data_IF_163791776841
#
_entry.id   IF_163791776841
#
_cell.length_a   1.000
_cell.length_b   1.000
_cell.length_c   1.000
_cell.angle_alpha   90.00
_cell.angle_beta   90.00
_cell.angle_gamma   90.00
#
_symmetry.space_group_name_H-M   'P 1'
#
loop_
_entity.id
_entity.type
_entity.pdbx_description
1 polymer ?
#
# COMPACT_ATOMS: atom_id res chain seq x y z
N UNK A 1 6.74 -3.87 11.30
CA UNK A 1 6.74 -2.66 10.90
C UNK A 1 7.23 -2.72 9.76
N UNK A 2 8.09 -2.82 9.47
CA UNK A 2 9.13 -2.34 8.04
C UNK A 2 9.23 -3.16 6.64
N UNK A 3 8.44 -4.62 7.00
CA UNK A 3 8.45 -5.63 6.10
C UNK A 3 7.00 -4.99 4.81
N UNK A 4 7.64 -5.57 3.57
CA UNK A 4 6.85 -4.98 2.36
C UNK A 4 6.54 -6.48 1.82
N UNK A 5 5.36 -6.83 1.18
CA UNK A 5 4.92 -7.85 -0.61
C UNK A 5 5.58 -6.94 -1.67
N UNK A 6 5.81 -8.00 -2.02
CA UNK A 6 7.39 -7.88 -3.64
C UNK A 6 6.30 -9.00 -4.55
N UNK A 7 6.88 -9.13 -6.11
CA UNK A 7 6.14 -10.31 -7.07
C UNK A 7 7.38 -11.56 -7.00
N UNK A 8 7.61 -11.68 -5.41
CA UNK A 8 8.36 -12.71 -5.08
C UNK A 8 7.49 -13.97 -4.94
N UNK A 9 7.93 -15.04 -5.01
CA UNK A 9 7.07 -16.81 -4.05
C UNK A 9 6.82 -16.38 -2.68
N UNK A 10 8.53 -15.67 -2.05
CA UNK A 10 8.97 -16.36 -0.70
C UNK A 10 9.21 -14.97 0.18
N UNK A 11 10.50 -15.35 0.31
CA UNK A 11 11.00 -13.96 1.50
C UNK A 11 12.40 -13.51 0.99
N UNK A 12 12.23 -12.52 1.23
CA UNK A 12 14.00 -11.65 0.32
C UNK A 12 14.08 -10.82 1.46
N UNK A 13 15.70 -10.30 1.34
CA UNK A 13 16.14 -9.25 2.26
C UNK A 13 16.08 -7.95 1.55
N UNK A 14 15.40 -6.98 2.40
CA UNK A 14 14.21 -6.06 2.28
C UNK A 14 15.52 -4.75 2.08
N UNK A 15 15.35 -4.04 1.05
CA UNK A 15 16.66 -2.86 0.30
C UNK A 15 16.47 -1.57 1.28
N UNK A 16 15.54 -1.74 1.98
CA UNK A 16 14.67 -0.44 3.17
C UNK A 16 15.79 -0.43 4.10
N UNK A 17 16.71 -1.41 4.33
CA UNK A 17 17.63 -2.18 5.25
C UNK A 17 17.19 -2.22 7.02
N UNK A 18 15.64 -2.84 6.58
CA UNK A 18 15.04 -3.03 7.46
C UNK A 18 13.50 -3.91 7.08
N UNK A 19 13.78 -4.95 7.98
CA UNK A 19 12.65 -5.69 7.59
C UNK A 19 12.29 -6.54 6.35
N UNK A 20 11.93 -7.32 5.93
CA UNK A 20 11.99 -8.06 4.65
C UNK A 20 10.46 -8.31 3.78
N UNK A 21 11.01 -8.11 2.18
CA UNK A 21 10.15 -8.57 1.59
C UNK A 21 9.27 -9.90 1.38
N UNK A 22 8.75 -10.46 1.59
CA UNK A 22 7.21 -11.22 1.04
C UNK A 22 6.93 -11.19 -0.16
N UNK A 23 6.41 -12.64 -0.36
CA UNK A 23 6.22 -13.06 -1.32
C UNK A 23 4.27 -13.47 -1.72
N UNK A 24 3.93 -14.16 -2.48
CA UNK A 24 2.32 -14.45 -2.62
C UNK A 24 2.39 -15.76 -1.75
N UNK A 25 3.03 -16.90 -1.78
CA UNK A 25 3.12 -18.43 -0.77
C UNK A 25 2.88 -17.66 0.77
N UNK A 26 3.83 -16.69 1.18
CA UNK A 26 3.95 -16.04 2.39
C UNK A 26 2.38 -15.54 2.93
N UNK A 27 2.14 -15.02 1.90
CA UNK A 27 0.36 -14.07 2.20
C UNK A 27 -0.05 -15.14 2.20
N UNK A 28 -0.58 -15.99 1.39
CA UNK A 28 -1.52 -17.29 1.11
C UNK A 28 -1.48 -18.16 2.45
N UNK A 29 -0.19 -18.43 2.74
CA UNK A 29 -0.05 -19.42 4.35
C UNK A 29 -0.08 -18.54 5.66
N UNK A 30 0.12 -17.32 5.59
CA UNK A 30 -0.21 -16.18 6.40
C UNK A 30 -1.93 -16.28 7.08
N UNK A 31 -2.49 -16.11 6.02
CA UNK A 31 -3.96 -16.04 5.49
C UNK A 31 -4.53 -17.26 5.96
N UNK A 32 -4.29 -18.53 5.46
CA UNK A 32 -4.27 -20.14 5.71
C UNK A 32 -4.61 -20.33 7.10
N UNK A 33 -3.31 -20.24 7.79
CA UNK A 33 -2.89 -20.61 9.03
C UNK A 33 -3.81 -19.79 10.20
N UNK A 34 -4.15 -18.33 9.79
CA UNK A 34 -4.65 -17.30 10.65
C UNK A 34 -5.97 -17.51 10.23
N UNK A 35 -6.81 -17.88 9.64
CA UNK A 35 -8.31 -17.94 9.13
C UNK A 35 -8.62 -16.85 8.85
N UNK A 36 -7.82 -15.67 7.90
CA UNK A 36 -8.17 -14.57 7.94
C UNK A 36 -8.67 -14.60 6.16
N UNK A 37 -8.77 -13.31 5.84
CA UNK A 37 -9.19 -13.41 4.00
C UNK A 37 -8.16 -12.38 3.68
N UNK A 38 -7.79 -11.67 4.58
CA UNK A 38 -6.78 -9.88 4.15
C UNK A 38 -6.29 -9.42 4.55
N UNK A 39 -5.02 -9.38 4.55
CA UNK A 39 -4.37 -8.22 5.31
C UNK A 39 -4.37 -6.94 5.19
N UNK A 40 -4.65 -6.62 5.40
CA UNK A 40 -4.79 -4.55 5.24
C UNK A 40 -3.24 -4.04 5.81
N UNK A 41 -2.98 -3.22 4.68
CA UNK A 41 -1.39 -2.70 5.46
C UNK A 41 -1.69 -1.20 4.34
N UNK A 42 -0.17 -0.38 4.69
CA UNK A 42 0.15 0.78 4.93
C UNK A 42 1.63 0.74 3.65
N UNK A 43 2.44 1.80 4.70
CA UNK A 43 3.86 1.57 4.21
C UNK A 43 4.37 2.00 3.14
N UNK A 44 3.91 1.01 1.62
CA UNK A 44 4.43 1.62 0.51
C UNK A 44 3.71 2.66 -0.30
N UNK A 45 3.90 4.02 -1.12
CA UNK A 45 3.21 4.80 -2.01
C UNK A 45 2.62 3.83 -2.90
N UNK A 46 1.33 4.08 -3.05
CA UNK A 46 0.44 3.21 -3.94
C UNK A 46 0.25 4.62 -4.88
N UNK A 47 0.13 4.24 -6.24
CA UNK A 47 -0.17 6.26 -7.20
C UNK A 47 -1.64 6.24 -6.95
N UNK A 48 -2.46 5.39 -7.13
CA UNK A 48 -3.77 4.82 -7.04
C UNK A 48 -4.42 4.89 -5.99
N UNK A 49 -3.56 5.54 -4.82
CA UNK A 49 -4.07 5.15 -3.30
C UNK A 49 -4.30 3.71 -2.80
N UNK A 50 -4.48 3.12 -3.27
CA UNK A 50 -4.85 1.52 -3.51
C UNK A 50 -4.17 0.21 -3.58
N UNK A 51 -3.46 -0.52 -4.09
CA UNK A 51 -3.18 -1.59 -4.60
C UNK A 51 -4.15 -3.04 -4.12
N UNK A 52 -4.42 -3.94 -4.64
CA UNK A 52 -4.30 -5.55 -3.85
C UNK A 52 -3.05 -5.97 -4.53
N UNK A 53 -2.63 -7.11 -3.99
CA UNK A 53 -1.22 -7.33 -4.55
C UNK A 53 -1.64 -9.25 -5.09
N UNK A 54 -0.90 -9.84 -5.24
CA UNK A 54 -0.98 -11.12 -5.97
C UNK A 54 -2.29 -11.64 -6.68
N UNK A 55 -2.19 -12.65 -7.32
CA UNK A 55 -3.55 -13.29 -8.42
C UNK A 55 -4.90 -13.45 -7.17
N UNK A 56 -4.74 -13.54 -5.30
CA UNK A 56 -5.54 -14.30 -4.69
C UNK A 56 -6.15 -12.94 -3.95
N UNK A 57 -5.51 -11.70 -4.00
CA UNK A 57 -5.64 -10.53 -3.78
C UNK A 57 -5.95 -10.44 -2.29
N UNK A 58 -5.20 -11.43 -1.17
CA UNK A 58 -5.60 -11.29 -0.43
C UNK A 58 -4.53 -10.23 0.61
N UNK A 59 -4.02 -9.36 0.31
CA UNK A 59 -3.24 -8.20 1.12
C UNK A 59 -3.65 -7.21 0.05
N UNK A 60 -3.93 -6.55 0.86
CA UNK A 60 -4.31 -4.87 0.08
C UNK A 60 -3.38 -4.01 0.83
N UNK A 61 -2.41 -2.85 0.27
CA UNK A 61 -1.88 -1.79 0.70
C UNK A 61 -2.77 -0.57 0.95
N UNK A 62 -2.84 0.19 1.00
CA UNK A 62 -4.11 1.47 1.56
C UNK A 62 -3.25 2.41 1.99
N UNK A 63 -2.81 3.74 0.92
CA UNK A 63 -2.15 5.08 1.21
C UNK A 63 -3.23 6.13 1.07
N UNK A 64 -3.41 6.99 2.20
CA UNK A 64 -4.11 7.80 2.84
C UNK A 64 -3.17 9.58 2.41
N UNK A 65 -1.98 9.48 2.31
CA UNK A 65 -1.89 10.88 1.96
C UNK A 65 -2.11 11.65 0.38
N UNK A 66 -2.47 12.09 0.15
CA UNK A 66 -2.55 12.43 -1.04
C UNK A 66 -1.37 13.48 -1.58
N UNK A 67 -1.05 13.31 -2.94
CA UNK A 67 -0.36 14.50 -3.35
C UNK A 67 1.34 14.34 -2.44
N UNK A 68 1.84 13.09 -2.15
CA UNK A 68 3.11 12.78 -0.94
C UNK A 68 4.16 13.57 -1.18
N UNK A 69 4.37 13.99 0.28
CA UNK A 69 5.69 15.01 0.31
C UNK A 69 5.52 16.39 -0.95
N UNK A 70 4.28 16.63 -1.19
CA UNK A 70 3.97 17.27 -2.57
C UNK A 70 4.39 17.80 -3.79
N UNK A 71 4.76 16.45 -3.91
CA UNK A 71 5.99 15.59 -5.13
C UNK A 71 5.79 14.67 -6.03
N UNK A 72 4.75 13.55 -5.03
CA UNK A 72 4.62 11.95 -5.92
C UNK A 72 3.03 12.50 -6.89
N UNK A 73 2.45 13.40 -6.53
CA UNK A 73 1.23 13.28 -7.17
C UNK A 73 0.02 12.41 -6.62
N UNK A 74 0.63 11.63 -6.12
CA UNK A 74 -0.17 10.45 -5.80
C UNK A 74 -1.55 10.62 -5.40
N UNK A 75 -2.59 9.76 -5.85
CA UNK A 75 -3.90 9.40 -5.29
C UNK A 75 -3.92 9.17 -3.48
N UNK A 76 -4.94 9.15 -2.77
CA UNK A 76 -5.15 8.79 -1.61
C UNK A 76 -6.29 7.93 -1.64
N UNK A 77 -6.47 6.95 -0.63
CA UNK A 77 -7.96 6.19 -0.15
C UNK A 77 -8.10 5.68 1.16
N UNK A 78 -9.11 5.38 1.69
CA UNK A 78 -9.61 5.17 2.86
C UNK A 78 -10.37 3.46 2.56
N UNK A 79 -10.04 2.76 2.68
CA UNK A 79 -11.14 1.68 2.51
C UNK A 79 -11.23 0.97 4.04
N UNK A 80 -12.99 1.01 4.13
CA UNK A 80 -13.74 0.91 5.11
C UNK A 80 -14.66 -0.30 5.11
N UNK A 81 -14.78 -0.89 6.18
CA UNK A 81 -15.66 -2.01 6.00
C UNK A 81 -16.84 -1.93 7.19
N UNK A 82 -18.23 -2.21 6.34
CA UNK A 82 -19.32 -1.69 7.16
C UNK A 82 -19.68 -3.20 8.18
N UNK A 83 -21.11 -3.20 9.32
CA UNK A 83 -21.36 -4.59 9.63
C UNK A 83 -20.76 -5.80 9.28
N UNK A 84 -21.19 -6.21 7.96
CA UNK A 84 -21.22 -7.26 7.26
C UNK A 84 -19.81 -7.40 6.61
N UNK A 85 -18.90 -6.97 6.83
CA UNK A 85 -17.60 -6.74 6.13
C UNK A 85 -17.37 -6.88 4.82
N UNK A 86 -18.45 -5.73 4.47
CA UNK A 86 -18.17 -5.39 2.95
C UNK A 86 -17.34 -4.21 2.66
N UNK A 87 -16.78 -4.22 1.61
CA UNK A 87 -15.36 -3.61 1.42
C UNK A 87 -16.31 -2.45 0.34
N UNK A 88 -15.95 -0.47 1.40
CA UNK A 88 -16.27 0.58 0.27
C UNK A 88 -14.80 1.35 0.50
N UNK A 89 -14.52 1.84 -0.67
CA UNK A 89 -13.37 2.39 -1.27
C UNK A 89 -13.63 3.78 -1.33
N UNK A 90 -13.34 4.64 -0.81
CA UNK A 90 -13.11 6.21 -0.86
C UNK A 90 -11.84 7.20 -1.37
N UNK A 91 -11.86 7.37 -2.61
CA UNK A 91 -10.38 7.70 -3.53
C UNK A 91 -10.80 9.54 -3.17
N UNK A 92 -9.76 10.11 -2.62
CA UNK A 92 -9.49 11.30 -2.50
C UNK A 92 -7.93 12.22 -3.27
N UNK A 93 -8.10 13.30 -3.34
CA UNK A 93 -6.72 14.13 -4.16
C UNK A 93 -6.95 15.01 -2.83
N UNK A 94 -5.23 15.74 -3.21
CA UNK A 94 -5.27 16.87 -2.52
C UNK A 94 -6.38 18.36 -1.86
N UNK A 95 -5.92 18.76 -1.96
CA UNK A 95 -6.62 19.82 -1.12
C UNK A 95 -5.96 21.33 -1.98
N UNK A 96 -6.74 22.06 -2.29
CA UNK A 96 -6.48 23.17 -3.56
C UNK A 96 -5.33 23.91 -3.04
N UNK A 97 -5.02 24.19 -1.87
CA UNK A 97 -3.98 24.47 -1.11
C UNK A 97 -2.62 23.77 -1.44
N UNK A 98 -2.87 22.16 -0.97
CA UNK A 98 -1.45 21.74 -1.14
C UNK A 98 -0.94 21.82 -3.16
N UNK A 99 -2.21 21.98 -3.92
CA UNK A 99 -1.89 22.03 -5.04
C UNK A 99 -0.67 23.26 -6.04
N UNK A 100 -0.97 24.19 -4.74
CA UNK A 100 0.06 25.26 -5.22
C UNK A 100 1.29 25.17 -4.65
N UNK A 101 1.37 24.29 -3.84
CA UNK A 101 2.56 24.21 -3.26
C UNK A 101 4.09 22.93 -3.93
N UNK A 102 4.05 23.27 -5.34
CA UNK A 102 4.17 22.39 -6.49
C UNK A 102 5.95 22.23 -6.20
N UNK A 103 6.53 21.95 -5.84
CA UNK A 103 8.07 21.23 -5.07
C UNK A 103 8.35 20.63 -6.84
N UNK A 104 9.77 20.73 -7.46
CA UNK A 104 9.71 19.77 -8.52
C UNK A 104 9.84 18.40 -8.02
N UNK A 105 9.04 17.67 -8.95
CA UNK A 105 8.10 16.31 -9.62
C UNK A 105 9.63 15.72 -9.60
N UNK A 106 9.76 15.41 -8.53
CA UNK A 106 11.26 13.77 -8.96
C UNK A 106 10.65 13.04 -7.78
N UNK A 107 10.65 11.53 -8.06
CA UNK A 107 10.57 10.19 -7.85
C UNK A 107 11.77 10.45 -6.80
N UNK A 108 11.41 10.14 -5.29
CA UNK A 108 12.52 9.85 -4.58
C UNK A 108 12.89 7.89 -4.71
N UNK A 109 14.02 7.61 -4.45
CA UNK A 109 14.21 6.44 -4.83
C UNK A 109 13.48 5.83 -3.53
N UNK A 110 13.51 6.35 -2.47
CA UNK A 110 12.68 5.39 -1.67
C UNK A 110 11.52 5.37 -1.12
N UNK A 111 11.15 6.02 -2.20
CA UNK A 111 9.53 5.25 -2.41
C UNK A 111 9.28 4.40 -3.31
N UNK A 112 10.31 3.66 -4.02
CA UNK A 112 10.49 2.05 -4.65
C UNK A 112 10.93 1.16 -4.05
#
# INVERSE_FOLDING_TARGET
MWSDPEEIETWAVSPRGAGWLFGSRVTAEFNFVNGIELVCRAHQLVQEGLKYMFQEKGLVTVWSAPNYCYRCGNVASILSFDEKMERDVKFFTETEENNQMRGPRTAVPYFL
#
